data_IF_477218087306
#
_entry.id   IF_477218087306
#
_cell.length_a   1.000
_cell.length_b   1.000
_cell.length_c   1.000
_cell.angle_alpha   90.00
_cell.angle_beta   90.00
_cell.angle_gamma   90.00
#
_symmetry.space_group_name_H-M   'P 1'
#
loop_
_entity.id
_entity.type
_entity.pdbx_description
1 polymer ?
#
# COMPACT_ATOMS: atom_id res chain seq x y z
N UNK A 1 3.60 -1.97 20.59
CA UNK A 1 2.46 -2.15 19.46
C UNK A 1 2.58 -3.13 18.39
N UNK A 2 2.57 -4.43 18.40
CA UNK A 2 3.00 -5.23 17.57
C UNK A 2 1.53 -6.66 17.26
N UNK A 3 1.48 -6.92 15.81
CA UNK A 3 0.39 -7.85 15.98
C UNK A 3 0.88 -8.86 16.01
N UNK A 4 0.63 -9.63 16.68
CA UNK A 4 0.68 -11.50 17.08
C UNK A 4 0.14 -12.51 16.75
N UNK A 5 -1.03 -12.04 15.76
CA UNK A 5 -1.69 -12.43 15.43
C UNK A 5 -1.38 -13.64 13.98
N UNK A 6 -2.44 -14.75 13.49
CA UNK A 6 -1.92 -15.15 12.43
C UNK A 6 -2.85 -14.21 11.01
N UNK A 7 -2.13 -14.17 9.90
CA UNK A 7 -2.76 -13.58 8.92
C UNK A 7 -3.68 -14.44 7.98
N UNK A 8 -5.11 -14.28 7.64
CA UNK A 8 -5.64 -15.35 6.84
C UNK A 8 -6.62 -15.01 5.69
N UNK A 9 -6.57 -15.59 4.90
CA UNK A 9 -7.34 -15.57 3.63
C UNK A 9 -8.34 -16.15 3.34
N UNK A 10 -9.66 -15.95 3.33
CA UNK A 10 -11.04 -16.72 3.26
C UNK A 10 -11.33 -16.49 1.45
N UNK A 11 -10.98 -17.80 1.21
CA UNK A 11 -11.23 -17.90 -0.36
C UNK A 11 -12.97 -18.32 -0.48
N UNK A 12 -13.43 -18.41 0.17
CA UNK A 12 -14.58 -18.26 0.10
C UNK A 12 -15.43 -17.14 -0.61
N UNK A 13 -14.72 -16.12 -0.28
CA UNK A 13 -15.20 -15.00 -0.90
C UNK A 13 -14.59 -14.98 -2.36
N UNK A 14 -15.50 -13.86 -3.03
CA UNK A 14 -15.13 -13.87 -4.63
C UNK A 14 -13.97 -12.77 -4.32
N UNK A 15 -12.80 -12.98 -5.47
CA UNK A 15 -11.70 -12.26 -5.65
C UNK A 15 -12.39 -11.31 -6.80
N UNK A 16 -11.57 -10.11 -6.30
CA UNK A 16 -11.96 -8.86 -7.86
C UNK A 16 -11.16 -9.09 -8.66
N UNK A 17 -11.01 -8.10 -9.62
CA UNK A 17 -10.14 -8.05 -10.78
C UNK A 17 -8.56 -8.68 -10.86
N UNK A 18 -7.81 -9.58 -11.44
CA UNK A 18 -6.58 -10.05 -10.62
C UNK A 18 -5.50 -9.20 -10.81
N UNK A 19 -5.97 -7.97 -11.75
CA UNK A 19 -5.05 -6.89 -11.82
C UNK A 19 -5.74 -5.74 -12.04
N UNK A 20 -5.02 -4.62 -10.99
CA UNK A 20 -5.57 -3.08 -11.36
C UNK A 20 -4.25 -2.23 -11.52
N UNK A 21 -3.59 -1.70 -12.17
CA UNK A 21 -2.30 -0.95 -12.08
C UNK A 21 -2.93 -0.24 -13.21
N UNK A 22 -2.15 1.32 -12.75
CA UNK A 22 -2.15 2.36 -13.38
C UNK A 22 -0.69 2.48 -14.25
N UNK A 23 -0.59 2.94 -15.72
CA UNK A 23 0.23 3.15 -16.15
C UNK A 23 0.81 4.42 -16.18
N UNK A 24 2.32 4.95 -15.72
CA UNK A 24 2.74 6.03 -14.99
C UNK A 24 3.93 6.81 -16.44
N UNK A 25 4.11 5.93 -17.36
CA UNK A 25 5.19 6.44 -18.35
C UNK A 25 5.20 8.05 -18.58
N UNK A 26 3.84 8.21 -18.77
CA UNK A 26 3.51 9.93 -19.40
C UNK A 26 4.42 10.79 -17.75
N UNK A 27 4.23 10.22 -16.93
CA UNK A 27 4.43 11.07 -15.79
C UNK A 27 6.13 10.99 -15.40
N UNK A 28 7.07 9.84 -15.59
CA UNK A 28 7.80 9.30 -16.18
C UNK A 28 9.01 10.54 -17.23
N UNK A 29 8.32 10.17 -18.13
CA UNK A 29 8.74 10.87 -19.48
C UNK A 29 8.57 12.68 -18.76
N UNK A 30 7.73 13.04 -18.00
CA UNK A 30 7.79 14.63 -17.50
C UNK A 30 9.07 15.00 -17.11
N UNK A 31 9.45 13.59 -15.97
CA UNK A 31 10.69 13.76 -15.12
C UNK A 31 10.56 13.56 -13.90
N UNK A 32 9.33 13.39 -13.10
CA UNK A 32 8.20 13.01 -12.49
C UNK A 32 8.75 11.12 -11.85
N UNK A 33 8.87 11.30 -10.28
CA UNK A 33 9.30 10.25 -10.27
C UNK A 33 8.75 10.04 -8.52
N UNK A 34 8.07 8.45 -8.39
CA UNK A 34 7.44 8.52 -7.29
C UNK A 34 8.88 8.03 -6.30
N UNK A 35 8.96 8.83 -4.97
CA UNK A 35 10.19 8.99 -4.15
C UNK A 35 9.60 7.95 -2.72
N UNK A 36 8.21 7.82 -2.60
CA UNK A 36 7.97 7.33 -1.52
C UNK A 36 7.71 5.89 -2.12
N UNK A 37 8.34 4.56 -1.20
CA UNK A 37 8.55 3.05 -1.48
C UNK A 37 7.02 2.95 -0.53
N UNK A 38 6.39 1.23 -0.74
CA UNK A 38 5.30 1.27 0.34
C UNK A 38 5.31 0.76 1.26
N UNK A 39 6.69 0.65 1.90
CA UNK A 39 6.85 -0.23 3.31
C UNK A 39 7.15 1.19 3.96
N UNK A 40 8.13 2.03 3.56
CA UNK A 40 8.69 3.72 4.19
C UNK A 40 7.05 4.54 4.64
N UNK A 41 6.11 4.56 3.72
CA UNK A 41 5.20 5.34 3.38
C UNK A 41 4.38 4.77 4.37
N UNK A 42 3.49 3.03 4.07
CA UNK A 42 2.92 2.48 5.47
C UNK A 42 2.96 3.15 6.67
N UNK A 43 4.78 3.02 7.42
CA UNK A 43 5.35 3.26 8.51
C UNK A 43 4.78 4.71 8.41
N UNK A 44 4.91 5.08 7.60
CA UNK A 44 4.76 6.92 8.45
C UNK A 44 3.43 7.21 8.50
N UNK A 45 2.28 6.35 7.49
CA UNK A 45 0.98 6.56 7.88
C UNK A 45 0.68 6.43 9.25
N UNK A 46 0.80 4.94 8.96
CA UNK A 46 0.66 4.28 10.45
C UNK A 46 1.44 5.31 12.09
N UNK A 47 2.30 5.37 12.02
CA UNK A 47 3.01 6.61 12.77
C UNK A 47 2.41 8.10 13.18
N UNK A 48 1.39 8.44 12.28
CA UNK A 48 0.64 9.68 11.94
C UNK A 48 -1.03 8.94 12.81
N UNK A 49 -1.25 8.33 12.28
CA UNK A 49 -2.81 7.58 12.61
C UNK A 49 -2.25 7.68 14.42
N UNK A 50 -1.58 6.87 14.42
CA UNK A 50 -1.24 6.76 16.22
C UNK A 50 -0.76 7.77 17.20
N UNK A 51 0.08 8.45 16.41
CA UNK A 51 0.25 10.29 17.07
C UNK A 51 -1.19 10.69 17.60
N UNK A 52 -2.29 11.12 16.81
CA UNK A 52 -3.55 11.67 16.86
C UNK A 52 -4.57 10.91 17.69
N UNK A 53 -3.91 9.73 18.63
CA UNK A 53 -5.02 8.96 19.39
C UNK A 53 -3.96 9.29 20.75
#
# INVERSE_FOLDING_TARGET
>A
MGFEGTLEFDASKPDGTPRKLMDVGRLNAMGWKATTDMRSGLATAYRDFTSKL
#
